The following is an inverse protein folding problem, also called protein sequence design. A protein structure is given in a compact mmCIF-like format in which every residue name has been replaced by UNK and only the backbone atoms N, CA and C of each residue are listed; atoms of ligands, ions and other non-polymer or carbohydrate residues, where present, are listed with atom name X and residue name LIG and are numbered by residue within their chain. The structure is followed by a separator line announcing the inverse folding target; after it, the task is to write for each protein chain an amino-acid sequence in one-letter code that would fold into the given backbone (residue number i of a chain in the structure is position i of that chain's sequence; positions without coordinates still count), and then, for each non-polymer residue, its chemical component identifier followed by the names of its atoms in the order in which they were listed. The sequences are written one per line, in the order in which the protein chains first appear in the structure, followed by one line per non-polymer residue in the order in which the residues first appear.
data_IF_003260236857
#
_entry.id   IF_003260236857
#
_cell.length_a   1.000
_cell.length_b   1.000
_cell.length_c   1.000
_cell.angle_alpha   90.00
_cell.angle_beta   90.00
_cell.angle_gamma   90.00
#
_symmetry.space_group_name_H-M   'P 1'
#
loop_
_entity.id
_entity.type
_entity.pdbx_description
1 polymer ?
#
# COMPACT_ATOMS: atom_id res chain seq x y z
N UNK A 1 60.82 -40.78 -41.69
CA UNK A 1 60.47 -42.96 -42.12
C UNK A 1 60.49 -43.35 -41.44
N UNK A 2 58.42 -43.57 -40.45
CA UNK A 2 58.07 -44.24 -39.22
C UNK A 2 57.20 -44.18 -39.30
N UNK A 3 56.57 -45.45 -40.19
CA UNK A 3 54.70 -45.44 -40.15
C UNK A 3 54.02 -46.76 -39.39
N UNK A 4 53.09 -46.51 -38.99
CA UNK A 4 52.26 -47.36 -38.35
C UNK A 4 50.91 -46.74 -37.46
N UNK A 5 49.80 -47.54 -37.98
CA UNK A 5 48.72 -47.64 -38.47
C UNK A 5 47.57 -47.20 -38.43
N UNK A 6 46.49 -46.91 -39.29
CA UNK A 6 44.77 -47.08 -39.07
C UNK A 6 44.49 -47.80 -38.05
N UNK A 7 43.62 -47.94 -37.39
CA UNK A 7 42.70 -48.50 -36.58
C UNK A 7 41.36 -48.24 -37.11
N UNK A 8 40.29 -48.74 -37.65
CA UNK A 8 39.22 -48.67 -38.05
C UNK A 8 38.16 -48.74 -36.69
N UNK A 9 37.78 -47.99 -35.72
CA UNK A 9 36.29 -48.38 -34.96
C UNK A 9 35.19 -47.96 -35.38
N UNK A 10 33.98 -48.87 -35.57
CA UNK A 10 32.87 -48.66 -36.50
C UNK A 10 31.94 -47.75 -35.51
N UNK A 11 30.58 -47.24 -35.83
CA UNK A 11 30.17 -46.21 -35.65
C UNK A 11 29.13 -47.24 -34.14
N UNK A 12 28.50 -46.55 -33.66
CA UNK A 12 27.19 -46.21 -32.47
C UNK A 12 26.62 -45.16 -32.73
N UNK A 13 25.74 -44.22 -33.36
CA UNK A 13 25.13 -43.09 -33.50
C UNK A 13 23.88 -43.56 -32.09
N UNK A 14 23.67 -42.98 -30.98
CA UNK A 14 22.86 -43.20 -29.96
C UNK A 14 22.07 -41.83 -30.55
N UNK A 15 20.85 -42.28 -31.09
CA UNK A 15 20.10 -40.94 -31.10
C UNK A 15 18.82 -40.69 -29.37
N UNK A 16 19.27 -39.41 -29.11
CA UNK A 16 18.87 -39.14 -27.84
C UNK A 16 17.82 -38.37 -27.93
N UNK A 17 16.25 -38.61 -27.70
CA UNK A 17 15.36 -38.20 -28.11
C UNK A 17 15.02 -37.10 -26.82
N UNK A 18 14.83 -35.40 -26.54
CA UNK A 18 15.08 -35.13 -25.94
C UNK A 18 13.74 -34.63 -26.27
N UNK A 19 12.49 -35.12 -25.27
CA UNK A 19 11.23 -35.00 -24.38
C UNK A 19 11.27 -33.73 -23.81
N UNK A 20 11.27 -32.38 -24.47
CA UNK A 20 11.06 -31.17 -23.83
C UNK A 20 9.64 -31.34 -23.35
N UNK A 21 9.48 -31.90 -21.61
CA UNK A 21 8.15 -31.48 -21.09
C UNK A 21 8.27 -30.43 -20.15
N UNK A 22 6.81 -29.78 -20.56
CA UNK A 22 7.16 -28.05 -20.09
C UNK A 22 6.78 -28.18 -18.72
N UNK A 23 7.69 -27.93 -17.83
CA UNK A 23 6.77 -27.39 -16.81
C UNK A 23 6.46 -25.86 -16.16
N UNK A 24 4.87 -26.04 -16.64
CA UNK A 24 4.48 -24.75 -16.17
C UNK A 24 4.19 -25.17 -14.69
N UNK A 25 4.90 -23.17 -14.49
CA UNK A 25 4.93 -22.78 -12.70
C UNK A 25 3.41 -22.34 -12.97
N UNK A 26 2.53 -22.62 -11.95
CA UNK A 26 1.40 -22.98 -11.31
C UNK A 26 1.97 -21.70 -10.33
N UNK A 27 1.78 -20.58 -10.49
CA UNK A 27 1.72 -19.63 -9.09
C UNK A 27 0.59 -19.60 -8.51
N UNK A 28 0.41 -20.17 -7.21
CA UNK A 28 -0.51 -20.43 -6.41
C UNK A 28 -1.34 -18.74 -6.43
N UNK A 29 -2.42 -18.95 -6.91
CA UNK A 29 -3.35 -17.09 -6.05
C UNK A 29 -2.90 -16.69 -5.03
N UNK A 30 -2.20 -15.71 -5.11
CA UNK A 30 -1.98 -14.92 -4.22
C UNK A 30 -3.33 -14.04 -3.63
N UNK A 31 -3.07 -14.20 -2.60
CA UNK A 31 -3.99 -13.93 -1.72
C UNK A 31 -4.52 -12.18 -1.35
N UNK A 32 -5.38 -11.84 -1.24
CA UNK A 32 -5.63 -9.95 -1.59
C UNK A 32 -5.22 -9.62 -0.47
N UNK A 33 -4.71 -8.58 -0.74
CA UNK A 33 -4.07 -7.97 0.89
C UNK A 33 -4.60 -7.31 1.77
N UNK A 34 -6.14 -7.75 1.93
CA UNK A 34 -6.72 -7.35 3.17
C UNK A 34 -6.78 -8.57 3.84
N UNK A 35 -6.54 -10.00 3.12
CA UNK A 35 -6.19 -11.35 4.04
C UNK A 35 -5.72 -11.21 4.97
N UNK A 36 -4.52 -10.59 5.06
CA UNK A 36 -3.57 -10.63 5.97
C UNK A 36 -3.54 -9.40 7.26
N UNK A 37 -4.78 -8.52 7.44
CA UNK A 37 -4.74 -7.63 8.42
C UNK A 37 -4.63 -8.09 9.64
N UNK A 38 -4.46 -7.39 10.81
CA UNK A 38 -4.87 -7.55 11.91
C UNK A 38 -6.66 -7.73 12.51
N UNK A 39 -6.97 -8.27 13.29
CA UNK A 39 -8.78 -7.95 13.66
C UNK A 39 -9.22 -6.66 13.96
N UNK A 40 -7.89 -5.87 14.50
CA UNK A 40 -8.18 -4.02 14.83
C UNK A 40 -8.32 -3.82 13.38
N UNK A 41 -8.41 -4.00 12.10
CA UNK A 41 -8.70 -3.30 11.39
C UNK A 41 -9.58 -3.84 10.70
N UNK A 42 -9.96 -4.76 11.15
CA UNK A 42 -11.53 -5.03 10.39
C UNK A 42 -12.35 -4.04 9.85
N UNK A 43 -13.27 -3.97 8.90
CA UNK A 43 -14.01 -3.19 8.97
C UNK A 43 -15.08 -2.94 10.11
N UNK A 44 -15.77 -1.73 10.56
CA UNK A 44 -16.81 -2.16 11.00
C UNK A 44 -17.91 -1.82 11.00
N UNK A 45 -19.07 -1.98 11.61
CA UNK A 45 -20.36 -2.13 11.32
C UNK A 45 -20.98 -1.12 10.11
N UNK A 46 -21.25 -1.88 8.89
CA UNK A 46 -21.91 -0.46 8.10
C UNK A 46 -20.96 -0.19 6.97
N UNK A 47 -19.28 -0.51 6.86
CA UNK A 47 -18.26 -0.34 6.34
C UNK A 47 -17.70 -1.75 5.20
N UNK A 48 -17.35 -1.20 4.09
CA UNK A 48 -17.38 -1.97 3.19
C UNK A 48 -15.96 -1.61 2.49
N UNK A 49 -15.13 -2.85 2.26
CA UNK A 49 -13.92 -2.84 1.49
C UNK A 49 -14.48 -1.55 0.05
N UNK A 50 -13.44 -1.18 -0.37
CA UNK A 50 -13.11 -0.17 -1.18
C UNK A 50 -12.66 -0.31 -2.54
N UNK A 51 -11.57 0.73 -2.81
CA UNK A 51 -10.60 0.76 -3.28
C UNK A 51 -8.94 0.45 -2.83
N UNK A 52 -8.39 -0.48 -3.32
CA UNK A 52 -7.41 -0.50 -3.18
C UNK A 52 -6.10 0.18 -3.27
N UNK A 53 -5.00 1.21 -2.55
CA UNK A 53 -4.08 2.11 -3.50
C UNK A 53 -2.28 1.59 -2.92
N UNK A 54 -1.79 2.15 -3.75
CA UNK A 54 -0.11 1.66 -3.62
C UNK A 54 0.66 2.68 -3.42
N UNK A 55 1.11 3.06 -2.36
CA UNK A 55 2.02 4.48 -1.60
C UNK A 55 3.63 4.24 -2.15
N UNK A 56 4.27 5.37 -2.97
CA UNK A 56 5.71 5.75 -3.06
C UNK A 56 5.62 7.21 -2.86
N UNK A 57 6.37 7.23 -1.79
CA UNK A 57 7.01 8.74 -1.11
C UNK A 57 7.86 8.60 0.36
N UNK A 58 7.56 9.48 1.28
CA UNK A 58 8.72 9.69 2.24
C UNK A 58 8.10 9.81 3.38
N UNK A 59 8.08 9.11 4.49
CA UNK A 59 8.35 9.63 5.60
C UNK A 59 9.71 10.67 6.28
N UNK A 60 8.60 11.72 7.10
CA UNK A 60 9.70 13.11 6.95
C UNK A 60 9.48 12.70 8.35
N UNK A 61 10.75 12.92 8.98
CA UNK A 61 10.74 13.54 10.33
C UNK A 61 11.62 14.87 10.48
N UNK A 62 11.17 15.15 11.86
CA UNK A 62 12.21 16.66 12.38
C UNK A 62 13.08 15.57 13.08
N UNK A 63 14.18 16.38 13.66
CA UNK A 63 15.82 16.35 14.72
C UNK A 63 15.38 16.87 15.89
N UNK A 64 14.46 16.51 16.93
CA UNK A 64 13.59 17.72 17.74
C UNK A 64 14.49 16.96 19.25
N UNK A 65 14.98 17.23 20.42
CA UNK A 65 15.55 17.31 21.89
C UNK A 65 14.06 16.43 22.61
N UNK A 66 14.92 15.40 23.12
CA UNK A 66 13.69 14.65 23.94
C UNK A 66 13.73 14.97 25.32
N UNK A 67 12.64 14.87 26.21
CA UNK A 67 12.28 14.91 27.28
C UNK A 67 13.26 15.16 28.51
N UNK A 68 14.17 13.57 28.31
CA UNK A 68 14.98 12.95 29.22
C UNK A 68 16.64 14.18 28.74
N UNK A 69 16.55 14.34 27.67
CA UNK A 69 17.85 15.54 26.92
C UNK A 69 17.46 16.60 27.51
N UNK A 70 16.18 17.27 27.91
CA UNK A 70 16.05 18.84 28.46
C UNK A 70 17.13 19.28 29.25
N UNK A 71 17.82 19.11 29.55
CA UNK A 71 19.31 19.19 30.41
C UNK A 71 20.57 19.23 30.37
N UNK A 72 20.49 18.56 29.52
CA UNK A 72 21.63 18.07 28.92
C UNK A 72 22.46 18.66 27.43
N UNK A 73 23.51 19.08 27.13
CA UNK A 73 24.52 19.53 26.01
C UNK A 73 24.72 18.57 25.54
N UNK A 74 24.60 17.29 25.52
CA UNK A 74 24.75 16.69 24.50
C UNK A 74 24.12 15.92 23.59
N UNK A 75 24.56 15.31 22.49
CA UNK A 75 24.18 15.02 21.22
C UNK A 75 22.98 13.70 21.71
N UNK A 76 23.47 13.22 22.58
CA UNK A 76 22.07 11.98 23.10
C UNK A 76 20.81 12.15 23.68
N UNK A 77 20.66 13.83 23.85
CA UNK A 77 19.19 14.64 23.93
C UNK A 77 18.50 14.76 22.52
N UNK A 78 18.83 14.67 21.53
CA UNK A 78 18.41 14.63 20.23
C UNK A 78 18.21 13.50 19.37
N UNK A 79 16.60 12.76 19.40
CA UNK A 79 16.54 12.38 18.36
C UNK A 79 15.02 12.33 17.12
N UNK A 80 15.46 11.58 16.20
CA UNK A 80 14.84 11.83 14.98
C UNK A 80 13.14 11.53 15.78
N UNK A 81 12.20 12.71 15.35
CA UNK A 81 11.10 12.62 15.71
C UNK A 81 9.65 12.26 14.67
N UNK A 82 9.00 11.22 14.04
CA UNK A 82 8.32 11.49 13.28
C UNK A 82 7.80 12.57 12.47
N UNK A 83 6.79 13.11 11.79
CA UNK A 83 6.19 13.91 11.28
C UNK A 83 4.62 13.48 10.36
N UNK A 84 5.19 12.75 9.58
CA UNK A 84 4.22 11.81 8.93
C UNK A 84 4.70 11.44 7.44
N UNK A 85 3.50 11.22 6.57
CA UNK A 85 4.47 10.26 5.37
C UNK A 85 3.55 11.41 4.53
N UNK A 86 4.62 11.71 3.15
CA UNK A 86 4.02 12.49 2.50
C UNK A 86 4.06 11.40 1.22
N UNK A 87 3.36 11.08 0.53
CA UNK A 87 3.37 10.05 -0.96
C UNK A 87 2.30 10.24 -2.28
N UNK A 88 2.93 9.84 -3.23
CA UNK A 88 1.22 9.46 -4.16
C UNK A 88 0.74 8.28 -3.61
N UNK A 89 -0.31 8.17 -4.23
CA UNK A 89 -0.93 7.15 -4.06
C UNK A 89 -1.67 6.68 -5.63
N UNK A 90 -1.29 5.14 -5.77
CA UNK A 90 -1.29 4.54 -7.07
C UNK A 90 -2.33 3.87 -7.32
N UNK A 91 -2.86 3.61 -8.42
CA UNK A 91 -4.21 2.36 -8.57
C UNK A 91 -3.06 1.05 -9.33
N UNK A 92 -3.81 -0.06 -9.06
CA UNK A 92 -3.23 -0.89 -9.94
C UNK A 92 -2.76 -0.83 -10.88
N UNK A 93 -3.09 -0.06 -11.77
CA UNK A 93 -1.95 0.04 -13.45
C UNK A 93 -0.64 0.82 -12.70
N UNK A 94 -1.00 1.55 -11.70
CA UNK A 94 0.29 2.37 -11.37
C UNK A 94 0.68 3.57 -11.74
N UNK A 95 -0.93 4.16 -11.88
CA UNK A 95 -0.91 5.81 -12.44
C UNK A 95 -1.50 6.39 -11.31
N UNK A 96 -0.98 7.46 -10.41
CA UNK A 96 -0.86 8.65 -9.58
C UNK A 96 -2.18 8.72 -9.85
N UNK A 97 -2.89 8.78 -8.53
CA UNK A 97 -4.51 8.98 -8.53
C UNK A 97 -5.34 10.21 -6.91
N UNK A 98 -4.24 10.05 -6.80
CA UNK A 98 -4.36 10.78 -5.48
C UNK A 98 -2.81 10.88 -4.29
N UNK A 99 -3.02 11.95 -3.71
CA UNK A 99 -1.47 12.17 -2.18
C UNK A 99 -2.16 11.94 -1.47
N UNK A 100 -1.02 11.73 -0.44
CA UNK A 100 -1.38 11.80 1.28
C UNK A 100 -0.29 12.67 1.36
N UNK A 101 -0.70 13.55 2.82
CA UNK A 101 0.22 14.33 3.72
C UNK A 101 0.00 14.07 4.91
N UNK A 102 1.47 14.51 5.49
CA UNK A 102 1.57 14.08 6.81
C UNK A 102 0.83 14.37 8.03
N UNK A 103 0.21 15.42 7.89
CA UNK A 103 -1.82 16.08 9.03
C UNK A 103 -2.54 15.09 8.72
N UNK A 104 -2.51 14.15 7.44
CA UNK A 104 -3.61 13.29 7.35
C UNK A 104 -4.59 13.56 6.13
N UNK A 105 -4.42 14.46 5.44
CA UNK A 105 -5.05 14.90 4.13
C UNK A 105 -4.71 13.95 3.09
N UNK A 106 -5.86 13.74 2.11
CA UNK A 106 -5.96 12.59 1.39
C UNK A 106 -6.51 13.51 0.15
N UNK A 107 -5.78 14.03 -0.84
CA UNK A 107 -6.40 14.13 -1.99
C UNK A 107 -6.06 13.90 -2.99
N UNK A 108 -7.58 13.44 -4.23
CA UNK A 108 -7.72 12.62 -5.41
C UNK A 108 -7.59 13.77 -6.53
N UNK A 109 -6.88 13.37 -7.58
CA UNK A 109 -6.81 14.35 -8.93
C UNK A 109 -8.31 14.24 -9.56
N UNK A 110 -8.99 13.76 -8.88
CA UNK A 110 -10.37 13.94 -9.48
C UNK A 110 -10.98 15.58 -8.77
N UNK A 111 -10.34 15.88 -7.85
CA UNK A 111 -11.00 16.92 -7.10
C UNK A 111 -11.35 16.48 -5.63
N UNK A 112 -11.59 15.07 -5.19
CA UNK A 112 -12.44 14.73 -3.91
C UNK A 112 -11.42 14.60 -2.79
N UNK A 113 -11.55 14.97 -1.34
CA UNK A 113 -10.86 14.73 -0.51
C UNK A 113 -11.21 14.91 0.83
N UNK A 114 -10.55 13.90 1.36
CA UNK A 114 -10.34 13.55 2.84
C UNK A 114 -9.47 14.00 3.95
N UNK A 115 -10.07 14.03 5.08
CA UNK A 115 -8.96 14.40 6.35
C UNK A 115 -9.61 13.23 7.32
N UNK A 116 -8.38 12.45 7.95
CA UNK A 116 -8.26 11.40 8.32
C UNK A 116 -8.08 11.59 9.68
N UNK A 117 -8.47 10.62 10.67
CA UNK A 117 -7.78 10.90 12.14
C UNK A 117 -7.36 9.58 12.41
N UNK A 118 -6.17 8.87 12.89
CA UNK A 118 -5.38 7.93 13.41
C UNK A 118 -6.60 7.63 14.81
N UNK A 119 -7.29 6.04 14.49
CA UNK A 119 -7.91 5.34 15.35
C UNK A 119 -7.10 4.23 15.78
N UNK A 120 -6.38 3.32 15.38
CA UNK A 120 -5.51 2.38 15.55
C UNK A 120 -4.22 2.41 14.92
N UNK A 121 -3.25 1.56 15.64
CA UNK A 121 -1.96 1.40 15.39
C UNK A 121 -1.76 -0.23 15.63
N UNK A 122 -0.64 -0.48 15.09
CA UNK A 122 -0.48 -2.01 15.38
C UNK A 122 0.85 -1.95 14.75
N UNK A 123 1.85 -2.99 15.48
CA UNK A 123 3.17 -2.97 14.92
C UNK A 123 3.93 -4.38 14.38
N UNK A 124 3.55 -4.36 13.42
CA UNK A 124 3.72 -6.03 12.98
C UNK A 124 4.92 -6.51 12.78
N UNK A 125 5.94 -5.86 12.28
CA UNK A 125 7.66 -5.90 12.16
C UNK A 125 7.95 -4.12 12.76
N UNK A 126 9.03 -4.49 13.73
CA UNK A 126 9.47 -3.80 14.30
C UNK A 126 10.34 -2.92 13.24
N UNK A 127 11.28 -3.45 12.22
CA UNK A 127 11.75 -3.00 11.11
C UNK A 127 10.89 -1.95 10.25
N UNK A 128 9.74 -2.21 10.39
CA UNK A 128 8.92 -0.98 9.29
C UNK A 128 8.32 -0.18 9.63
N UNK A 129 7.52 0.90 9.23
CA UNK A 129 6.43 1.98 9.98
C UNK A 129 5.28 0.82 10.37
N UNK A 130 4.77 1.44 11.55
CA UNK A 130 3.46 0.85 12.25
C UNK A 130 2.05 0.72 10.76
N UNK A 131 1.67 -0.20 11.09
CA UNK A 131 0.36 -0.03 10.15
C UNK A 131 -0.51 0.41 11.24
N UNK A 132 -1.71 1.49 10.11
CA UNK A 132 -2.37 2.20 11.07
C UNK A 132 -3.93 2.17 10.73
N UNK A 133 -4.72 2.30 11.11
CA UNK A 133 -6.50 2.33 11.02
C UNK A 133 -6.86 3.62 10.94
N UNK A 134 -7.57 4.91 10.16
CA UNK A 134 -8.08 6.22 10.60
C UNK A 134 -8.84 6.13 10.19
N UNK A 135 -10.11 6.91 10.60
CA UNK A 135 -11.58 7.43 10.74
C UNK A 135 -11.31 8.65 9.99
N UNK A 136 -12.00 8.12 8.83
CA UNK A 136 -12.42 10.02 8.33
C UNK A 136 -13.53 10.73 9.11
N UNK A 137 -12.92 12.33 9.16
CA UNK A 137 -13.48 13.25 9.92
C UNK A 137 -14.29 13.81 8.98
N UNK A 138 -13.83 14.50 7.85
CA UNK A 138 -14.63 15.39 7.13
C UNK A 138 -14.10 15.08 5.63
N UNK A 139 -14.97 15.01 4.50
CA UNK A 139 -15.22 14.02 3.20
C UNK A 139 -15.50 15.57 2.53
N UNK A 140 -15.04 15.84 1.40
CA UNK A 140 -15.56 16.49 0.18
C UNK A 140 -14.92 15.45 -0.83
N UNK A 141 -16.50 15.42 -1.74
CA UNK A 141 -16.20 14.84 -2.84
C UNK A 141 -16.12 15.94 -3.48
N UNK A 142 -16.09 15.46 -5.32
CA UNK A 142 -15.72 15.91 -6.24
C UNK A 142 -17.40 16.72 -6.89
N UNK A 143 -17.32 17.68 -7.93
CA UNK A 143 -18.00 18.95 -8.33
C UNK A 143 -19.45 17.84 -8.88
N UNK A 144 -19.43 16.91 -9.16
CA UNK A 144 -20.33 16.12 -9.35
C UNK A 144 -21.63 15.14 -8.37
N UNK A 145 -20.30 15.41 -6.85
CA UNK A 145 -20.87 14.48 -5.82
C UNK A 145 -20.34 12.94 -6.15
N UNK A 146 -19.73 12.71 -7.18
CA UNK A 146 -19.11 11.41 -7.12
C UNK A 146 -17.14 11.78 -6.74
N UNK A 147 -16.45 10.59 -6.87
CA UNK A 147 -15.10 11.09 -6.27
C UNK A 147 -14.47 9.58 -5.90
N UNK A 148 -13.18 9.28 -5.78
CA UNK A 148 -12.65 8.32 -5.71
C UNK A 148 -12.80 8.48 -4.03
N UNK A 149 -12.86 9.60 -3.02
CA UNK A 149 -12.81 9.15 -1.77
C UNK A 149 -14.32 9.93 -1.23
N UNK A 150 -15.08 10.10 -2.00
CA UNK A 150 -16.58 10.35 -1.56
C UNK A 150 -17.09 8.96 -0.87
N UNK A 151 -18.01 9.07 0.10
CA UNK A 151 -18.55 8.11 1.24
C UNK A 151 -17.26 7.49 1.55
N UNK A 152 -16.00 7.77 1.74
CA UNK A 152 -15.09 7.16 2.56
C UNK A 152 -15.25 6.88 3.83
N UNK A 153 -14.94 5.90 4.54
CA UNK A 153 -15.34 5.99 6.23
C UNK A 153 -13.65 5.99 7.09
N UNK A 154 -12.90 5.12 6.70
CA UNK A 154 -11.79 4.52 6.97
C UNK A 154 -10.42 4.21 6.03
N UNK A 155 -9.82 4.54 6.79
CA UNK A 155 -8.31 4.28 5.68
C UNK A 155 -7.34 3.27 6.52
N UNK A 156 -7.06 2.21 6.31
CA UNK A 156 -5.81 1.23 6.69
C UNK A 156 -4.58 1.88 6.06
N UNK A 157 -3.79 1.49 6.27
CA UNK A 157 -2.56 1.78 6.05
C UNK A 157 -1.76 0.52 6.48
N UNK A 158 -1.26 -0.44 5.32
CA UNK A 158 -0.50 -1.74 6.10
C UNK A 158 0.55 -1.72 4.93
N UNK A 159 0.75 -2.82 4.93
CA UNK A 159 1.94 -3.46 4.31
C UNK A 159 3.35 -2.77 4.06
N UNK A 160 3.99 -1.61 5.08
CA UNK A 160 4.47 -0.61 5.16
C UNK A 160 6.18 -1.08 5.09
N UNK A 161 6.77 -0.72 3.78
CA UNK A 161 8.48 -1.10 3.60
C UNK A 161 9.22 0.01 3.21
N UNK A 162 10.12 0.45 4.61
CA UNK A 162 11.40 1.67 4.43
C UNK A 162 10.48 2.54 5.65
N UNK A 163 10.74 3.58 5.16
CA UNK A 163 10.43 4.71 6.16
C UNK A 163 10.97 4.82 7.50
N UNK A 164 12.13 4.03 7.70
CA UNK A 164 12.54 3.90 9.26
C UNK A 164 13.39 4.91 9.19
N UNK A 165 14.02 5.84 10.24
CA UNK A 165 15.06 6.92 10.10
C UNK A 165 15.94 6.17 10.81
N UNK A 166 17.14 6.27 9.92
CA UNK A 166 18.32 5.90 10.80
C UNK A 166 18.60 5.47 12.25
N UNK A 167 19.12 4.62 13.14
CA UNK A 167 19.54 4.06 14.46
C UNK A 167 19.99 5.18 14.96
N UNK A 168 19.96 5.61 16.23
CA UNK A 168 20.92 7.05 16.75
C UNK A 168 20.26 8.14 17.13
N UNK A 169 20.93 8.62 17.78
CA UNK A 169 20.80 9.88 18.01
C UNK A 169 21.08 11.30 16.82
N UNK A 170 19.84 12.30 16.45
CA UNK A 170 20.39 13.64 15.24
C UNK A 170 21.16 14.65 15.92
N UNK A 171 21.49 15.54 15.41
CA UNK A 171 23.07 16.06 16.29
C UNK A 171 22.45 17.92 16.06
N UNK A 172 21.43 18.17 15.41
CA UNK A 172 20.99 19.52 14.95
C UNK A 172 19.53 19.33 14.81
N UNK A 173 19.45 20.57 16.06
CA UNK A 173 17.19 20.49 16.40
C UNK A 173 17.17 21.00 15.01
N UNK A 174 15.38 20.75 14.57
CA UNK A 174 15.05 21.25 13.44
C UNK A 174 15.51 20.77 12.11
N UNK A 175 16.64 19.94 12.30
CA UNK A 175 16.96 19.31 10.71
C UNK A 175 15.92 17.96 10.44
N UNK A 176 15.50 18.59 9.12
CA UNK A 176 14.22 17.72 8.15
C UNK A 176 14.85 16.33 7.69
N UNK A 177 14.18 15.19 7.66
CA UNK A 177 14.53 14.07 7.18
C UNK A 177 13.91 13.45 6.47
N UNK A 178 13.48 12.51 4.99
CA UNK A 178 12.59 12.66 4.51
C UNK A 178 13.43 10.83 3.99
N UNK A 179 12.94 9.84 4.93
CA UNK A 179 12.72 8.49 4.29
C UNK A 179 12.17 7.92 3.26
N UNK A 180 12.36 7.03 1.94
CA UNK A 180 11.78 6.51 1.52
C UNK A 180 11.21 5.38 1.99
N UNK A 181 9.80 5.20 1.11
CA UNK A 181 8.75 4.40 2.23
C UNK A 181 7.51 3.74 0.96
N UNK A 182 6.95 2.96 1.09
CA UNK A 182 5.98 2.10 0.22
C UNK A 182 4.90 1.49 0.87
N UNK A 183 3.66 1.27 0.90
CA UNK A 183 2.26 0.90 1.48
C UNK A 183 1.56 0.60 0.66
N UNK A 184 0.69 -0.04 1.12
CA UNK A 184 -0.88 -0.35 0.74
C UNK A 184 -1.77 0.53 1.65
N UNK A 185 -2.47 1.14 0.80
CA UNK A 185 -4.21 1.46 1.78
C UNK A 185 -4.91 1.28 0.98
N UNK A 186 -5.96 0.92 2.28
CA UNK A 186 -7.45 0.18 2.21
C UNK A 186 -7.82 1.36 2.36
N UNK A 187 -9.08 1.27 1.15
CA UNK A 187 -10.20 2.42 1.52
C UNK A 187 -11.59 2.04 1.73
N UNK A 188 -11.95 1.75 2.95
CA UNK A 188 -13.24 1.57 3.06
C UNK A 188 -14.52 2.69 2.95
N UNK A 189 -15.29 2.03 2.95
CA UNK A 189 -16.51 3.15 2.22
C UNK A 189 -18.19 2.62 3.05
N UNK A 190 -19.00 3.10 3.31
CA UNK A 190 -20.37 3.00 3.62
C UNK A 190 -21.10 1.75 2.93
N UNK A 191 -21.89 1.25 2.95
CA UNK A 191 -22.34 -0.15 2.48
C UNK A 191 -23.37 0.81 1.07
N UNK A 192 -24.21 1.98 1.68
CA UNK A 192 -24.65 2.33 0.71
C UNK A 192 -24.50 3.70 -0.58
N UNK A 193 -23.12 3.55 -0.24
CA UNK A 193 -22.34 4.40 -1.64
C UNK A 193 -22.44 3.27 -2.65
N UNK A 194 -22.54 1.89 -3.00
CA UNK A 194 -22.38 1.26 -4.20
C UNK A 194 -23.41 1.18 -4.59
N UNK A 195 -24.59 1.73 -3.95
CA UNK A 195 -25.83 1.27 -4.67
C UNK A 195 -26.49 2.76 -5.57
N UNK A 196 -25.54 3.43 -6.09
CA UNK A 196 -25.61 4.85 -6.43
C UNK A 196 -25.12 4.64 -8.20
N UNK A 197 -24.23 3.36 -8.16
CA UNK A 197 -23.35 2.77 -9.25
C UNK A 197 -24.31 1.86 -9.86
N UNK A 198 -25.29 1.23 -9.61
CA UNK A 198 -25.90 0.11 -10.10
C UNK A 198 -27.14 0.72 -10.81
N UNK A 199 -27.08 1.08 -12.52
CA UNK A 199 -28.32 1.82 -12.55
C UNK A 199 -29.52 1.17 -12.34
N UNK A 200 -30.83 1.92 -12.44
CA UNK A 200 -32.23 1.66 -11.85
C UNK A 200 -32.62 0.19 -12.69
N UNK A 201 -32.58 -0.69 -12.32
CA UNK A 201 -33.71 -2.08 -13.05
C UNK A 201 -34.69 -1.73 -13.16
N UNK A 202 -34.99 -1.18 -14.60
CA UNK A 202 -35.97 -0.96 -15.03
C UNK A 202 -36.87 -2.41 -14.81
N UNK A 203 -37.92 -2.26 -13.92
CA UNK A 203 -38.60 -3.16 -13.29
C UNK A 203 -39.86 -4.13 -14.73
N UNK A 204 -40.11 -4.95 -14.89
CA UNK A 204 -40.89 -5.28 -16.20
C UNK A 204 -42.65 -4.78 -15.72
N UNK A 205 -43.50 -3.65 -16.46
CA UNK A 205 -44.89 -3.61 -15.99
C UNK A 205 -45.35 -5.16 -16.47
N UNK A 206 -45.74 -5.73 -15.13
CA UNK A 206 -46.73 -7.14 -16.06
C UNK A 206 -47.76 -6.25 -16.22
N UNK A 207 -47.87 -6.72 -18.09
CA UNK A 207 -49.25 -6.28 -18.89
C UNK A 207 -50.43 -7.83 -18.38
N UNK A 208 -51.21 -6.83 -17.47
CA UNK A 208 -52.46 -8.26 -17.30
C UNK A 208 -53.12 -8.17 -18.69
N UNK A 209 -53.26 -9.60 -19.06
CA UNK A 209 -54.11 -9.72 -20.06
C UNK A 209 -55.32 -10.08 -19.50
N UNK A 210 -56.72 -10.43 -20.26
CA UNK A 210 -57.92 -10.46 -20.19
C UNK A 210 -58.59 -11.48 -19.64
#
# INVERSE_FOLDING_TARGET
MSAVPLTRAAATVVAIALTLAGTGCASAPQAAPEAQLPPTFEPARGEVPGSTLHAQGDMHYVCARTEAGAQSADFAAYMWKPVGTLARLLDDKGHAVALVTPEGYYSAYDGSYVVARLTDTVQPDPQTLPWTREAIRFTAAASNGDGRFAGTTAIVRAHTIGGLAPAGACDQEGTSLAVPYFATYLIYRHADADTSAAAPRMTPVGITAP
#
